data_IF_247109662719
#
_entry.id   IF_247109662719
#
_cell.length_a   1.000
_cell.length_b   1.000
_cell.length_c   1.000
_cell.angle_alpha   90.00
_cell.angle_beta   90.00
_cell.angle_gamma   90.00
#
_symmetry.space_group_name_H-M   'P 1'
#
loop_
_entity.id
_entity.type
_entity.pdbx_description
1 polymer ?
#
# COMPACT_ATOMS: atom_id res chain seq x y z
N UNK A 1 25.47 -38.39 -8.41
CA UNK A 1 24.18 -37.99 -9.11
C UNK A 1 24.18 -39.12 -10.56
N UNK A 2 23.15 -39.45 -11.11
CA UNK A 2 23.25 -40.62 -12.38
C UNK A 2 23.29 -39.49 -13.66
N UNK A 3 23.95 -40.19 -14.33
CA UNK A 3 24.78 -39.05 -15.75
C UNK A 3 23.62 -38.64 -16.24
N UNK A 4 22.22 -39.42 -16.21
CA UNK A 4 21.31 -38.97 -17.04
C UNK A 4 20.51 -37.69 -16.38
N UNK A 5 21.08 -37.47 -15.36
CA UNK A 5 20.14 -36.46 -14.34
C UNK A 5 21.11 -35.68 -14.73
N UNK A 6 22.45 -35.35 -15.16
CA UNK A 6 23.46 -34.42 -14.84
C UNK A 6 23.03 -33.76 -16.05
N UNK A 7 23.11 -34.94 -17.77
CA UNK A 7 22.31 -34.39 -18.99
C UNK A 7 21.01 -33.10 -19.19
N UNK A 8 19.99 -34.34 -17.96
CA UNK A 8 18.80 -33.08 -18.30
C UNK A 8 18.93 -31.63 -17.62
N UNK A 9 20.01 -31.69 -16.57
CA UNK A 9 19.75 -30.57 -15.48
C UNK A 9 20.63 -29.58 -16.73
N UNK A 10 21.54 -29.97 -17.44
CA UNK A 10 22.32 -29.25 -18.59
C UNK A 10 21.40 -28.60 -19.46
N UNK A 11 20.85 -29.59 -19.85
CA UNK A 11 19.91 -29.60 -20.92
C UNK A 11 18.21 -28.48 -20.56
N UNK A 12 18.29 -28.56 -19.36
CA UNK A 12 17.46 -27.28 -18.81
C UNK A 12 18.04 -25.95 -18.77
N UNK A 13 19.03 -25.75 -18.32
CA UNK A 13 19.74 -24.69 -18.35
C UNK A 13 19.73 -24.00 -19.39
N UNK A 14 20.06 -24.64 -20.70
CA UNK A 14 19.97 -24.43 -21.87
C UNK A 14 18.96 -24.56 -22.62
N UNK A 15 17.96 -24.78 -22.09
CA UNK A 15 16.28 -24.33 -21.89
C UNK A 15 16.15 -22.57 -21.94
N UNK A 16 17.35 -21.71 -20.97
CA UNK A 16 17.30 -20.40 -20.58
C UNK A 16 17.76 -19.91 -22.38
N UNK A 17 18.48 -20.20 -23.04
CA UNK A 17 18.94 -19.37 -24.29
C UNK A 17 17.79 -19.91 -25.90
N UNK A 18 18.49 -21.42 -26.04
CA UNK A 18 17.81 -22.43 -27.07
C UNK A 18 15.80 -22.92 -26.92
N UNK A 19 15.04 -22.43 -27.78
CA UNK A 19 13.96 -23.18 -27.72
C UNK A 19 14.33 -24.77 -27.97
N UNK A 20 15.09 -25.03 -28.85
CA UNK A 20 15.34 -26.21 -29.07
C UNK A 20 15.50 -27.12 -27.89
N UNK A 21 16.28 -26.75 -26.96
CA UNK A 21 16.52 -27.36 -25.68
C UNK A 21 14.96 -27.42 -24.92
N UNK A 22 14.09 -26.50 -25.12
CA UNK A 22 13.27 -26.75 -24.93
C UNK A 22 11.88 -27.41 -25.06
N UNK A 23 12.23 -28.22 -26.47
CA UNK A 23 11.33 -29.10 -26.91
C UNK A 23 11.84 -30.39 -26.49
N UNK A 24 13.30 -30.56 -26.81
CA UNK A 24 14.08 -31.59 -26.16
C UNK A 24 14.17 -32.18 -24.76
N UNK A 25 14.00 -30.69 -23.62
CA UNK A 25 13.73 -31.12 -22.47
C UNK A 25 11.96 -31.55 -21.91
N UNK A 26 11.04 -31.12 -22.79
CA UNK A 26 9.94 -31.17 -22.78
C UNK A 26 9.73 -32.75 -23.06
N UNK A 27 10.26 -33.47 -23.93
CA UNK A 27 10.18 -34.75 -24.52
C UNK A 27 10.84 -35.72 -23.21
N UNK A 28 11.93 -35.47 -23.19
CA UNK A 28 12.44 -36.04 -22.15
C UNK A 28 12.96 -36.16 -20.52
N UNK A 29 11.67 -35.43 -20.12
CA UNK A 29 11.66 -35.02 -18.40
C UNK A 29 10.31 -35.55 -18.42
N UNK A 30 10.75 -36.14 -17.04
CA UNK A 30 8.96 -36.19 -16.01
C UNK A 30 7.99 -35.01 -16.26
N UNK A 31 6.49 -35.38 -16.11
CA UNK A 31 5.40 -34.20 -16.17
C UNK A 31 5.70 -33.05 -14.95
N UNK A 32 6.00 -34.07 -13.61
CA UNK A 32 6.08 -33.48 -12.48
C UNK A 32 7.82 -32.26 -12.28
N UNK A 33 8.67 -32.91 -12.99
CA UNK A 33 9.57 -31.89 -13.15
C UNK A 33 9.47 -30.29 -14.08
N UNK A 34 8.16 -30.23 -14.90
CA UNK A 34 8.09 -29.35 -15.56
C UNK A 34 6.51 -28.10 -14.55
N UNK A 35 6.15 -29.14 -14.43
CA UNK A 35 5.36 -28.53 -13.15
C UNK A 35 6.05 -27.69 -11.85
N UNK A 36 7.03 -28.42 -11.31
CA UNK A 36 7.92 -27.41 -10.74
C UNK A 36 8.46 -26.25 -10.70
N UNK A 37 9.05 -26.92 -12.37
CA UNK A 37 9.34 -24.84 -12.93
C UNK A 37 8.63 -24.27 -13.34
N UNK A 38 7.37 -24.41 -13.57
CA UNK A 38 6.28 -23.87 -14.07
C UNK A 38 6.21 -22.77 -13.39
N UNK A 39 5.59 -23.57 -11.68
CA UNK A 39 5.37 -23.15 -10.45
C UNK A 39 6.64 -21.73 -9.70
N UNK A 40 7.95 -22.61 -9.80
CA UNK A 40 9.22 -21.40 -9.47
C UNK A 40 9.36 -20.61 -10.28
N UNK A 41 9.16 -20.87 -11.40
CA UNK A 41 9.43 -19.57 -12.45
C UNK A 41 7.99 -18.83 -12.33
N UNK A 42 7.49 -19.05 -12.19
CA UNK A 42 5.74 -17.85 -11.82
C UNK A 42 6.13 -17.23 -10.65
N UNK A 43 7.09 -17.72 -9.65
CA UNK A 43 7.39 -17.04 -8.56
C UNK A 43 8.37 -15.67 -8.66
N UNK A 44 9.23 -15.92 -9.61
CA UNK A 44 10.46 -15.42 -9.77
C UNK A 44 10.02 -14.03 -10.15
N UNK A 45 9.43 -13.40 -11.11
CA UNK A 45 8.95 -12.00 -11.84
C UNK A 45 7.92 -11.42 -10.36
N UNK A 46 7.60 -12.19 -9.55
CA UNK A 46 6.92 -11.30 -8.29
C UNK A 46 7.61 -11.36 -6.99
N UNK A 47 8.40 -11.19 -7.05
CA UNK A 47 9.69 -11.04 -6.07
C UNK A 47 9.42 -9.63 -6.40
N UNK A 48 9.82 -8.61 -7.27
CA UNK A 48 10.25 -6.96 -7.20
C UNK A 48 8.93 -6.10 -7.08
N UNK A 49 7.16 -6.80 -7.27
CA UNK A 49 6.21 -7.02 -6.86
C UNK A 49 5.99 -6.64 -5.42
N UNK A 50 6.21 -7.63 -5.07
CA UNK A 50 6.22 -7.73 -3.32
C UNK A 50 7.15 -7.10 -2.36
N UNK A 51 8.57 -6.87 -3.40
CA UNK A 51 9.46 -5.84 -2.58
C UNK A 51 8.43 -4.19 -2.64
N UNK A 52 8.02 -4.11 -3.79
CA UNK A 52 7.61 -2.81 -4.28
C UNK A 52 6.38 -2.67 -2.85
N UNK A 53 5.33 -3.25 -2.96
CA UNK A 53 4.37 -3.18 -2.19
C UNK A 53 4.63 -3.15 -0.82
N UNK A 54 5.77 -3.56 -0.31
CA UNK A 54 6.51 -3.90 1.20
C UNK A 54 6.92 -2.30 1.32
N UNK A 55 7.24 -1.56 0.02
CA UNK A 55 7.91 -0.40 0.39
C UNK A 55 7.15 0.79 1.00
N UNK A 56 5.42 0.31 0.85
CA UNK A 56 4.64 1.14 0.96
C UNK A 56 4.39 1.56 2.83
N UNK A 57 4.70 3.44 3.03
CA UNK A 57 4.37 3.72 4.50
C UNK A 57 3.55 4.16 4.66
N UNK A 58 2.70 4.31 5.73
CA UNK A 58 1.46 4.75 6.20
C UNK A 58 1.80 6.14 6.31
N UNK A 59 2.55 6.48 6.58
CA UNK A 59 3.27 8.14 7.15
C UNK A 59 3.90 8.97 5.59
N UNK A 60 3.62 8.23 4.11
CA UNK A 60 4.03 8.50 2.89
C UNK A 60 3.64 10.19 2.68
N UNK A 61 2.07 10.07 3.09
CA UNK A 61 1.36 11.84 3.02
C UNK A 61 1.89 12.80 4.04
N UNK A 62 2.57 12.50 4.86
CA UNK A 62 3.87 13.22 5.88
C UNK A 62 5.03 13.37 5.48
N UNK A 63 5.42 12.77 3.53
CA UNK A 63 6.19 13.27 3.34
C UNK A 63 6.89 14.39 2.13
N UNK A 64 5.70 14.33 1.84
CA UNK A 64 5.54 15.91 0.91
C UNK A 64 5.38 17.23 0.83
N UNK A 65 4.07 16.87 2.12
CA UNK A 65 3.18 18.87 2.01
C UNK A 65 2.87 18.50 3.59
N UNK A 66 4.13 18.52 4.15
CA UNK A 66 4.38 18.65 6.02
C UNK A 66 4.07 20.03 5.99
N UNK A 67 3.77 21.51 5.48
CA UNK A 67 4.23 22.65 5.70
C UNK A 67 3.20 22.96 7.28
N UNK A 68 4.25 23.35 8.33
CA UNK A 68 3.58 23.38 9.50
C UNK A 68 3.40 22.29 10.13
N UNK A 69 3.05 21.15 9.68
CA UNK A 69 2.32 19.97 10.22
C UNK A 69 3.27 19.45 11.91
N UNK A 70 4.62 19.66 11.95
CA UNK A 70 5.13 19.54 12.61
C UNK A 70 4.87 20.21 13.80
N UNK A 71 4.39 21.61 13.46
CA UNK A 71 4.02 22.29 14.78
C UNK A 71 2.64 22.20 15.20
N UNK A 72 1.64 21.83 14.01
CA UNK A 72 0.55 21.59 14.67
C UNK A 72 0.39 20.39 15.43
N UNK A 73 0.91 19.01 15.09
CA UNK A 73 0.94 17.88 16.11
C UNK A 73 1.57 18.37 17.37
N UNK A 74 2.49 18.94 17.38
CA UNK A 74 3.47 19.37 18.52
C UNK A 74 2.28 20.27 19.47
N UNK A 75 1.97 21.37 18.97
CA UNK A 75 1.26 21.62 19.41
C UNK A 75 -0.06 21.09 20.26
N UNK A 76 -1.17 20.39 19.26
CA UNK A 76 -1.69 19.83 19.74
C UNK A 76 -1.69 18.80 21.01
N UNK A 77 -0.11 17.91 20.42
CA UNK A 77 0.51 17.19 21.61
C UNK A 77 0.91 18.09 22.92
N UNK A 78 1.21 18.99 22.57
CA UNK A 78 1.31 19.72 23.82
C UNK A 78 0.11 20.32 25.19
N UNK A 79 -0.40 20.53 24.33
CA UNK A 79 -2.02 21.15 24.56
C UNK A 79 -3.00 19.85 25.49
N UNK A 80 -3.08 18.93 24.49
CA UNK A 80 -3.80 17.37 24.88
C UNK A 80 -3.06 16.64 26.31
N UNK A 81 -1.23 17.37 26.08
CA UNK A 81 -0.83 16.36 27.43
C UNK A 81 -1.44 17.09 28.96
N UNK A 82 -0.75 18.69 28.34
CA UNK A 82 -1.42 19.69 29.47
C UNK A 82 -2.66 19.79 30.28
N UNK A 83 -3.82 19.27 29.71
CA UNK A 83 -5.11 18.98 30.06
C UNK A 83 -5.33 18.03 30.68
N UNK A 84 -4.25 16.56 30.47
CA UNK A 84 -4.53 15.44 30.76
C UNK A 84 -5.12 14.46 29.84
N UNK A 85 -5.21 14.80 28.61
CA UNK A 85 -5.91 13.92 27.76
C UNK A 85 -4.96 13.29 27.01
N UNK A 86 -4.97 11.71 27.16
CA UNK A 86 -4.35 10.78 26.05
C UNK A 86 -5.20 9.95 25.25
N UNK A 87 -4.07 8.93 24.16
CA UNK A 87 -4.95 7.87 23.74
C UNK A 87 -4.17 6.79 24.03
N UNK A 88 -4.49 5.75 24.59
CA UNK A 88 -3.89 4.68 25.03
C UNK A 88 -4.47 3.83 24.31
N UNK A 89 -3.57 2.67 23.78
CA UNK A 89 -3.38 1.16 22.93
C UNK A 89 -3.60 0.40 24.25
N UNK A 90 -5.06 -0.19 24.20
CA UNK A 90 -5.68 -1.22 24.80
C UNK A 90 -6.19 -2.19 24.13
N UNK A 91 -5.33 -3.72 24.01
CA UNK A 91 -6.47 -4.50 23.55
C UNK A 91 -6.41 -4.60 21.72
N UNK A 92 -5.47 -3.78 21.55
CA UNK A 92 -5.28 -3.59 19.74
C UNK A 92 -6.24 -2.43 19.10
N UNK A 93 -7.21 -1.84 20.48
CA UNK A 93 -8.07 -0.70 20.54
C UNK A 93 -7.62 1.00 20.57
N UNK A 94 -7.87 1.85 20.73
CA UNK A 94 -7.73 3.09 20.91
C UNK A 94 -8.25 3.67 22.22
N UNK A 95 -8.09 3.65 23.32
CA UNK A 95 -8.90 4.02 24.15
C UNK A 95 -8.56 5.87 24.47
N UNK A 96 -10.04 6.49 24.40
CA UNK A 96 -9.37 8.08 24.62
C UNK A 96 -9.43 8.33 26.42
N UNK A 97 -9.01 8.78 26.97
CA UNK A 97 -8.62 8.80 28.09
C UNK A 97 -8.51 10.61 28.51
N UNK A 98 -9.07 10.97 29.85
CA UNK A 98 -8.85 11.69 30.39
C UNK A 98 -8.63 11.92 31.78
N UNK A 99 -7.47 12.75 31.61
CA UNK A 99 -6.86 12.15 33.17
C UNK A 99 -7.01 10.50 34.16
N UNK A 100 -6.78 9.74 33.13
CA UNK A 100 -6.50 8.29 33.44
C UNK A 100 -7.87 7.94 33.07
N UNK A 101 -8.88 9.06 33.14
CA UNK A 101 -10.16 7.99 32.51
C UNK A 101 -10.65 7.81 31.47
N UNK A 102 -11.04 6.65 31.32
CA UNK A 102 -11.81 6.13 29.59
C UNK A 102 -13.11 7.11 29.34
N UNK A 103 -12.68 8.11 28.45
CA UNK A 103 -14.16 8.96 28.33
C UNK A 103 -14.92 8.28 27.06
N UNK A 104 -16.20 8.12 27.29
CA UNK A 104 -17.12 7.74 26.44
C UNK A 104 -17.67 8.98 25.28
N UNK A 105 -17.53 9.09 24.07
CA UNK A 105 -17.99 9.95 23.27
C UNK A 105 -19.44 10.44 23.24
N UNK A 106 -19.75 11.57 22.85
CA UNK A 106 -20.99 11.68 22.64
C UNK A 106 -22.12 10.97 21.82
N UNK A 107 -23.11 11.27 22.16
CA UNK A 107 -24.34 10.30 21.50
C UNK A 107 -24.15 10.17 19.67
N UNK A 108 -23.74 11.16 19.48
CA UNK A 108 -23.20 10.90 17.54
C UNK A 108 -21.82 9.78 17.49
N UNK A 109 -21.15 9.99 18.51
CA UNK A 109 -20.45 8.79 18.38
C UNK A 109 -19.06 9.57 18.08
N UNK A 110 -18.69 10.50 18.11
CA UNK A 110 -17.82 11.34 18.25
C UNK A 110 -16.81 12.79 19.18
N UNK A 111 -16.31 12.91 18.96
CA UNK A 111 -15.84 14.05 19.20
C UNK A 111 -14.58 14.67 19.24
N UNK A 112 -14.44 16.27 18.55
CA UNK A 112 -13.86 17.36 18.87
C UNK A 112 -12.87 17.29 19.56
N UNK A 113 -11.81 16.90 19.67
CA UNK A 113 -10.96 17.04 20.73
C UNK A 113 -9.79 18.20 20.73
N UNK A 114 -9.46 17.87 19.75
CA UNK A 114 -8.50 19.68 20.11
C UNK A 114 -8.89 20.25 18.12
N UNK A 115 -8.56 21.72 18.32
CA UNK A 115 -8.77 22.55 17.50
C UNK A 115 -7.51 23.81 17.49
N UNK A 116 -7.03 23.65 16.66
CA UNK A 116 -5.62 25.01 16.65
C UNK A 116 -6.08 25.95 15.49
N UNK A 117 -6.24 26.92 16.19
CA UNK A 117 -5.92 28.21 15.33
C UNK A 117 -4.87 28.90 15.34
N UNK A 118 -4.42 29.70 14.16
CA UNK A 118 -3.77 30.52 13.77
C UNK A 118 -3.86 31.88 13.82
N UNK A 119 -3.34 32.71 13.88
CA UNK A 119 -3.30 33.94 13.34
C UNK A 119 -1.89 34.29 13.11
N UNK A 120 -2.05 34.74 11.41
CA UNK A 120 -0.91 34.80 10.44
C UNK A 120 -1.50 35.83 9.77
N UNK A 121 -0.84 36.91 9.82
CA UNK A 121 -0.80 38.47 9.23
C UNK A 121 -1.94 38.87 9.33
N UNK A 122 -2.73 38.57 9.98
CA UNK A 122 -4.32 39.48 10.33
C UNK A 122 -4.95 38.28 10.26
N UNK A 123 -4.69 36.94 9.77
CA UNK A 123 -5.99 35.80 9.13
C UNK A 123 -5.93 35.14 10.12
N UNK A 124 -7.28 35.17 11.05
CA UNK A 124 -7.99 33.91 11.90
C UNK A 124 -8.43 33.20 11.59
N UNK A 125 -7.75 31.78 11.49
CA UNK A 125 -8.34 30.74 10.81
C UNK A 125 -7.90 29.09 11.42
N UNK A 126 -9.05 28.23 11.32
CA UNK A 126 -8.52 26.84 12.02
C UNK A 126 -7.73 26.03 10.85
N UNK A 127 -6.66 25.85 11.76
CA UNK A 127 -5.72 25.34 10.20
C UNK A 127 -5.30 23.25 10.95
N UNK A 128 -6.10 23.26 11.99
CA UNK A 128 -5.63 21.68 12.16
C UNK A 128 -6.68 21.44 13.59
N UNK A 129 -7.39 19.30 13.20
CA UNK A 129 -7.90 19.55 14.02
C UNK A 129 -8.10 18.31 14.29
N UNK A 130 -8.31 17.64 15.70
CA UNK A 130 -8.25 16.25 15.88
C UNK A 130 -9.34 15.87 16.72
N UNK A 131 -9.76 14.52 15.80
CA UNK A 131 -11.27 14.22 16.31
C UNK A 131 -10.69 12.35 16.85
N UNK A 132 -11.58 12.32 18.08
CA UNK A 132 -11.94 11.10 18.14
C UNK A 132 -13.10 10.36 18.04
N UNK A 133 -12.81 8.95 17.77
CA UNK A 133 -14.93 8.06 17.32
C UNK A 133 -14.97 6.95 17.79
N UNK A 134 -15.76 6.38 18.30
CA UNK A 134 -15.50 4.65 18.79
C UNK A 134 -16.24 4.04 17.70
N UNK A 135 -16.71 4.57 16.67
CA UNK A 135 -17.15 4.29 15.52
C UNK A 135 -16.69 3.00 15.00
N UNK A 136 -17.26 2.07 14.39
CA UNK A 136 -16.68 0.74 13.76
C UNK A 136 -16.43 1.28 11.79
N UNK A 137 -15.51 0.62 11.44
CA UNK A 137 -15.20 1.18 9.55
C UNK A 137 -16.27 0.26 8.90
N UNK A 138 -17.39 -0.80 9.96
CA UNK A 138 -18.28 -1.26 9.28
C UNK A 138 -19.13 -0.62 8.14
N UNK A 139 -19.10 -0.48 7.01
CA UNK A 139 -20.15 -0.03 5.62
C UNK A 139 -21.85 -0.12 5.97
N UNK A 140 -21.83 -1.08 6.91
CA UNK A 140 -23.33 -1.93 7.30
C UNK A 140 -24.02 -0.77 7.93
N UNK A 141 -23.01 -0.58 9.27
CA UNK A 141 -23.58 0.36 10.15
C UNK A 141 -24.23 1.86 9.55
N UNK A 142 -25.22 2.37 10.18
CA UNK A 142 -25.95 3.46 9.82
C UNK A 142 -25.21 4.78 9.58
N UNK A 143 -24.17 4.63 10.86
CA UNK A 143 -23.30 5.68 11.60
C UNK A 143 -21.97 4.51 11.10
N UNK A 144 -20.76 5.04 10.92
CA UNK A 144 -19.78 4.34 10.42
C UNK A 144 -18.52 5.36 10.41
N UNK A 145 -16.98 5.44 10.41
CA UNK A 145 -16.00 6.15 10.14
C UNK A 145 -16.29 6.74 8.84
N UNK A 146 -16.68 6.77 7.79
CA UNK A 146 -16.83 6.89 6.40
C UNK A 146 -17.97 7.53 6.23
N UNK A 147 -19.33 7.30 6.85
CA UNK A 147 -20.23 8.40 6.97
C UNK A 147 -19.65 9.54 7.74
N UNK A 148 -18.92 9.78 9.32
CA UNK A 148 -18.87 10.29 10.06
C UNK A 148 -17.81 11.38 9.08
N UNK A 149 -16.51 10.95 8.12
CA UNK A 149 -15.60 11.74 7.83
C UNK A 149 -16.41 12.45 6.36
N UNK A 150 -17.70 12.14 5.95
CA UNK A 150 -18.19 12.43 4.63
C UNK A 150 -19.52 13.48 5.48
N UNK A 151 -19.98 13.55 6.00
CA UNK A 151 -20.90 13.82 6.62
C UNK A 151 -21.14 14.88 7.73
N UNK A 152 -19.88 15.01 8.68
CA UNK A 152 -19.33 15.78 9.68
C UNK A 152 -17.77 16.42 9.44
N UNK A 153 -16.96 15.47 8.95
CA UNK A 153 -15.55 16.11 8.76
C UNK A 153 -15.15 17.13 7.26
N UNK A 154 -15.66 16.07 6.39
CA UNK A 154 -15.30 16.63 4.90
C UNK A 154 -16.82 17.12 4.27
N UNK A 155 -17.59 17.44 4.88
CA UNK A 155 -18.73 18.10 4.15
C UNK A 155 -19.01 19.07 3.79
N UNK A 156 -19.48 19.52 2.41
CA UNK A 156 -18.66 21.15 1.93
C UNK A 156 -19.90 22.12 3.24
N UNK A 157 -21.14 21.43 3.71
CA UNK A 157 -21.67 22.36 4.40
C UNK A 157 -20.79 22.87 5.78
N UNK A 158 -20.12 22.07 6.11
CA UNK A 158 -18.39 22.06 7.35
C UNK A 158 -17.24 23.14 6.65
N UNK A 159 -17.81 23.43 5.49
CA UNK A 159 -16.31 24.41 5.14
C UNK A 159 -16.35 25.89 6.26
N UNK A 160 -15.08 26.44 5.97
CA UNK A 160 -14.78 27.56 6.70
C UNK A 160 -14.48 28.69 5.79
N UNK A 161 -15.19 29.49 5.96
CA UNK A 161 -14.94 31.10 5.21
C UNK A 161 -13.05 31.29 5.78
N UNK A 162 -12.24 31.53 4.27
CA UNK A 162 -10.93 32.04 4.13
C UNK A 162 -10.50 33.20 5.46
N UNK A 163 -9.82 32.32 6.11
CA UNK A 163 -9.37 33.64 7.03
C UNK A 163 -10.44 34.38 8.26
N UNK A 164 -11.01 33.17 8.20
CA UNK A 164 -11.76 33.26 9.69
C UNK A 164 -12.20 31.69 10.17
N UNK A 165 -12.92 31.89 11.42
CA UNK A 165 -13.07 30.65 12.27
C UNK A 165 -14.79 30.38 11.80
N UNK A 166 -15.33 30.93 10.78
CA UNK A 166 -16.76 30.85 10.90
C UNK A 166 -16.67 29.87 10.06
N UNK A 167 -17.71 28.90 10.10
CA UNK A 167 -18.15 27.93 9.08
C UNK A 167 -19.29 28.64 8.29
N UNK A 168 -19.16 27.60 7.31
CA UNK A 168 -20.05 28.32 5.61
C UNK A 168 -21.28 28.69 6.20
N UNK A 169 -21.72 29.86 5.74
CA UNK A 169 -22.96 30.10 5.74
C UNK A 169 -23.72 30.14 4.60
N UNK A 170 -24.62 28.92 4.62
CA UNK A 170 -25.76 28.32 3.37
C UNK A 170 -26.47 30.00 2.79
N UNK A 171 -27.03 30.56 4.07
CA UNK A 171 -28.10 31.90 3.51
C UNK A 171 -27.63 33.09 3.10
N UNK A 172 -26.04 32.83 3.25
CA UNK A 172 -25.42 34.46 3.43
C UNK A 172 -24.60 34.16 2.10
N UNK A 173 -24.56 33.02 1.34
CA UNK A 173 -23.46 32.61 0.06
C UNK A 173 -23.28 33.63 -0.86
N UNK A 174 -22.07 34.44 -0.55
CA UNK A 174 -21.71 35.15 -1.96
C UNK A 174 -20.78 34.52 -2.51
N UNK A 175 -21.13 35.12 -4.17
CA UNK A 175 -19.74 34.29 -5.36
C UNK A 175 -18.39 34.38 -4.85
N UNK A 176 -18.38 35.25 -4.21
CA UNK A 176 -17.03 36.36 -3.73
C UNK A 176 -16.51 35.53 -2.94
N UNK A 177 -16.79 34.64 -1.83
CA UNK A 177 -16.16 34.38 -0.43
C UNK A 177 -15.69 32.79 -0.86
N UNK A 178 -14.34 32.81 -0.02
CA UNK A 178 -13.61 31.87 -1.08
C UNK A 178 -13.74 31.00 0.49
N UNK A 179 -13.60 28.99 0.28
CA UNK A 179 -13.91 28.65 1.46
C UNK A 179 -12.78 27.06 1.81
N UNK A 180 -12.61 26.92 2.78
CA UNK A 180 -11.74 26.13 2.72
C UNK A 180 -12.09 24.83 4.19
N UNK A 181 -11.09 23.57 3.68
CA UNK A 181 -11.17 22.80 4.70
C UNK A 181 -10.00 22.51 5.63
N UNK A 182 -9.88 22.28 7.00
CA UNK A 182 -8.82 22.41 7.67
C UNK A 182 -8.31 21.21 7.57
N UNK A 183 -7.08 20.93 7.85
CA UNK A 183 -5.70 19.71 8.13
C UNK A 183 -6.77 19.03 9.46
N UNK A 184 -6.92 17.49 9.32
CA UNK A 184 -7.36 16.63 10.50
C UNK A 184 -6.63 15.61 10.50
N UNK A 185 -6.42 15.15 12.16
CA UNK A 185 -6.49 13.65 12.44
C UNK A 185 -7.76 13.35 13.01
N UNK A 186 -7.78 11.70 12.50
CA UNK A 186 -9.35 11.35 13.21
C UNK A 186 -8.80 10.04 13.70
N UNK A 187 -8.60 10.14 14.84
CA UNK A 187 -7.83 8.71 15.94
C UNK A 187 -9.72 7.97 15.98
N UNK A 188 -9.32 6.68 15.65
CA UNK A 188 -10.61 6.07 15.87
C UNK A 188 -10.12 4.53 17.21
N UNK A 189 -11.24 4.29 17.95
CA UNK A 189 -11.16 3.00 18.45
C UNK A 189 -10.49 2.00 17.69
N UNK A 190 -10.75 1.78 16.82
CA UNK A 190 -9.67 0.59 15.69
C UNK A 190 -9.02 1.11 14.55
N UNK A 191 -8.67 2.46 14.51
CA UNK A 191 -7.05 2.73 13.91
C UNK A 191 -7.30 3.93 13.89
N UNK A 192 -6.61 5.02 12.66
CA UNK A 192 -6.20 6.16 12.49
C UNK A 192 -6.51 6.50 11.28
N UNK A 193 -6.92 7.98 10.84
CA UNK A 193 -7.34 8.54 9.28
C UNK A 193 -6.77 10.30 9.54
N UNK A 194 -6.20 10.70 8.22
CA UNK A 194 -5.85 11.66 8.32
C UNK A 194 -6.30 11.99 7.28
N UNK A 195 -6.08 13.84 7.07
CA UNK A 195 -5.94 14.35 5.89
C UNK A 195 -5.20 15.76 5.69
N UNK A 196 -4.34 15.76 5.02
CA UNK A 196 -3.63 17.32 5.03
C UNK A 196 -4.24 18.49 3.77
N UNK A 197 -4.85 19.13 3.92
CA UNK A 197 -5.47 19.71 3.00
C UNK A 197 -4.76 20.97 2.42
N UNK A 198 -5.08 21.23 1.60
CA UNK A 198 -4.18 22.38 0.77
C UNK A 198 -4.94 23.94 1.48
N UNK A 199 -3.28 25.17 1.47
CA UNK A 199 -4.55 26.14 2.16
C UNK A 199 -5.28 26.62 1.63
N UNK A 200 -5.89 27.27 2.11
CA UNK A 200 -7.22 28.20 1.83
C UNK A 200 -7.90 27.34 0.82
N UNK A 201 -8.02 26.20 0.50
CA UNK A 201 -8.93 25.00 -0.56
C UNK A 201 -9.38 24.43 0.39
N UNK A 202 -10.19 23.79 -0.36
CA UNK A 202 -11.09 22.78 -0.32
C UNK A 202 -10.63 21.42 -0.82
N UNK A 203 -9.38 21.24 -1.40
CA UNK A 203 -8.58 20.24 -2.37
C UNK A 203 -7.53 19.91 -1.30
N UNK A 204 -7.30 18.76 -1.24
CA UNK A 204 -6.62 17.71 -0.13
C UNK A 204 -5.17 17.85 -1.08
N UNK A 205 -3.72 17.88 -0.29
CA UNK A 205 -2.99 17.70 -1.05
C UNK A 205 -2.52 15.94 -1.29
N UNK A 206 -2.69 15.57 0.02
CA UNK A 206 -2.69 14.27 0.33
C UNK A 206 -3.82 13.41 1.23
N UNK A 207 -4.52 12.66 0.83
CA UNK A 207 -4.98 11.47 1.01
C UNK A 207 -4.48 10.32 1.44
N UNK A 208 -4.63 9.57 2.82
CA UNK A 208 -4.22 8.35 2.93
C UNK A 208 -5.20 7.60 2.54
N UNK A 209 -4.73 6.82 1.54
CA UNK A 209 -5.48 5.35 0.86
C UNK A 209 -6.16 4.73 1.55
N UNK A 210 -6.35 4.77 2.73
CA UNK A 210 -7.26 3.51 3.79
C UNK A 210 -6.63 4.07 5.18
N UNK A 211 -8.16 3.63 6.06
CA UNK A 211 -8.01 3.62 7.48
C UNK A 211 -6.79 2.66 8.43
N UNK A 212 -6.17 3.43 9.19
CA UNK A 212 -5.18 1.95 9.38
C UNK A 212 -5.48 1.27 10.76
N UNK A 213 -4.89 0.32 11.45
CA UNK A 213 -5.23 -0.09 12.64
C UNK A 213 -3.96 -0.61 13.97
N UNK A 214 -4.94 -0.69 14.97
CA UNK A 214 -3.78 -0.55 16.11
C UNK A 214 -3.07 -1.98 16.62
N UNK A 215 -2.91 -2.96 15.87
CA UNK A 215 -2.40 -4.35 15.97
C UNK A 215 -0.87 -4.30 16.36
N UNK A 216 -0.44 -3.93 15.45
CA UNK A 216 1.25 -3.78 15.34
C UNK A 216 1.55 -2.36 16.71
N UNK A 217 1.02 -1.98 17.14
CA UNK A 217 1.11 -0.91 18.17
C UNK A 217 1.32 -1.28 19.23
N UNK A 218 2.24 -0.90 19.88
CA UNK A 218 2.37 -1.72 21.75
C UNK A 218 1.82 -1.57 22.63
N UNK A 219 0.70 -2.36 23.09
CA UNK A 219 -0.43 -2.38 24.35
C UNK A 219 0.57 -1.00 25.52
N UNK A 220 -0.33 -0.39 25.88
CA UNK A 220 -0.34 0.64 26.89
C UNK A 220 0.69 1.96 26.00
N UNK A 221 0.91 2.21 24.93
CA UNK A 221 1.69 3.38 23.97
C UNK A 221 0.59 4.31 24.30
N UNK A 222 1.27 5.10 24.90
CA UNK A 222 0.09 6.42 25.31
C UNK A 222 0.41 7.68 23.95
N UNK A 223 -0.15 7.60 23.18
CA UNK A 223 -0.04 8.54 22.10
C UNK A 223 0.56 9.64 22.00
N UNK A 224 -0.21 10.63 23.10
CA UNK A 224 0.43 11.66 23.23
C UNK A 224 1.93 12.09 24.41
N UNK A 225 1.73 11.59 25.29
CA UNK A 225 2.66 11.57 26.05
C UNK A 225 3.78 11.08 25.38
N UNK A 226 3.74 9.84 24.64
CA UNK A 226 5.11 9.12 24.47
C UNK A 226 5.40 10.13 22.53
N UNK A 227 4.35 10.86 22.19
CA UNK A 227 4.48 11.71 20.76
C UNK A 227 5.72 12.55 21.43
N UNK A 228 5.87 13.01 22.70
CA UNK A 228 6.69 14.30 23.17
C UNK A 228 7.82 13.92 23.94
N UNK A 229 8.19 12.59 23.64
CA UNK A 229 9.21 12.05 24.24
C UNK A 229 10.42 11.83 23.10
N UNK A 230 11.55 12.95 22.75
CA UNK A 230 12.08 13.53 21.85
C UNK A 230 13.64 13.57 22.01
N UNK A 231 14.34 12.35 21.79
CA UNK A 231 15.69 12.12 21.80
C UNK A 231 16.59 12.28 20.52
N UNK A 232 17.78 12.95 20.83
CA UNK A 232 18.59 13.10 19.70
C UNK A 232 19.31 11.78 19.73
N UNK A 233 20.37 11.84 18.59
CA UNK A 233 21.02 10.57 17.81
C UNK A 233 21.97 9.96 19.31
N UNK A 234 21.88 10.51 19.86
CA UNK A 234 23.02 10.03 21.26
C UNK A 234 21.92 9.83 22.88
N UNK A 235 20.61 9.77 22.36
CA UNK A 235 19.99 9.23 23.37
C UNK A 235 19.53 10.34 24.72
N UNK A 236 19.98 12.03 24.20
CA UNK A 236 19.87 13.12 24.73
C UNK A 236 18.54 13.40 24.91
N UNK A 237 18.03 14.04 25.78
CA UNK A 237 16.47 14.57 25.74
C UNK A 237 16.29 16.17 25.41
N UNK A 238 15.33 16.11 23.89
CA UNK A 238 15.33 17.47 23.48
C UNK A 238 14.60 18.17 24.33
N UNK A 239 14.98 19.16 24.83
CA UNK A 239 13.91 20.24 25.62
C UNK A 239 12.37 20.41 24.65
N UNK A 240 11.72 20.44 25.45
CA UNK A 240 10.37 20.77 24.61
C UNK A 240 10.10 22.05 24.37
N UNK A 241 10.15 22.55 23.60
CA UNK A 241 10.29 23.45 22.64
C UNK A 241 9.34 23.75 20.79
N UNK A 242 8.28 24.39 21.48
CA UNK A 242 7.49 24.73 20.01
C UNK A 242 8.13 25.44 18.95
N UNK A 243 9.58 26.11 19.56
CA UNK A 243 10.31 26.75 18.57
C UNK A 243 11.15 26.08 17.95
N UNK A 244 11.79 25.12 18.21
CA UNK A 244 12.72 24.27 18.64
C UNK A 244 12.11 23.32 17.01
N UNK A 245 12.87 23.57 15.88
CA UNK A 245 12.84 22.65 14.51
C UNK A 245 13.15 21.33 14.78
N UNK A 246 14.06 21.12 15.39
CA UNK A 246 14.47 19.49 16.26
C UNK A 246 13.53 18.63 16.68
N UNK A 247 12.82 19.69 17.86
CA UNK A 247 12.13 18.98 18.56
C UNK A 247 10.48 18.27 17.58
N UNK A 248 10.13 19.62 17.12
CA UNK A 248 9.12 19.73 16.21
C UNK A 248 9.13 18.97 15.03
N UNK A 249 10.21 18.54 14.74
CA UNK A 249 10.39 16.97 13.28
C UNK A 249 10.60 15.73 14.16
N UNK A 250 11.26 16.06 15.42
CA UNK A 250 11.06 14.77 16.44
C UNK A 250 9.82 14.27 16.91
N UNK A 251 8.82 14.99 17.18
CA UNK A 251 7.61 14.83 17.18
C UNK A 251 6.60 14.09 16.28
N UNK A 252 7.20 15.00 14.70
CA UNK A 252 6.94 14.34 13.73
C UNK A 252 6.65 13.06 13.79
N UNK A 253 8.01 12.17 13.74
CA UNK A 253 8.09 11.45 13.58
C UNK A 253 8.23 10.34 14.15
N UNK A 254 7.91 10.61 15.58
CA UNK A 254 7.19 10.05 16.50
C UNK A 254 5.60 9.38 15.96
N UNK A 255 4.41 10.44 15.44
CA UNK A 255 3.62 10.00 14.79
C UNK A 255 3.69 10.02 13.16
N UNK A 256 4.97 9.82 12.63
CA UNK A 256 5.02 9.13 11.17
C UNK A 256 5.15 7.47 11.86
N UNK A 257 5.65 7.51 13.09
CA UNK A 257 5.79 6.06 13.54
C UNK A 257 4.60 5.63 13.49
N UNK A 258 3.70 6.14 14.37
CA UNK A 258 1.86 5.48 14.90
C UNK A 258 1.27 5.11 13.24
N UNK A 259 1.66 5.99 12.41
CA UNK A 259 1.11 5.79 11.20
C UNK A 259 2.07 4.58 10.08
N UNK A 260 3.00 4.63 9.98
CA UNK A 260 3.45 3.31 10.03
C UNK A 260 3.01 2.07 10.72
N UNK A 261 3.08 2.05 12.01
CA UNK A 261 2.91 0.53 12.27
C UNK A 261 1.51 0.89 12.10
N UNK A 262 0.27 1.55 12.31
CA UNK A 262 -1.30 1.28 11.56
C UNK A 262 -1.36 0.55 10.74
N UNK A 263 -0.64 1.25 9.45
CA UNK A 263 -0.61 0.42 8.16
C UNK A 263 -0.01 -0.88 7.69
N UNK A 264 0.78 -1.36 8.87
CA UNK A 264 1.37 -2.76 8.65
C UNK A 264 0.53 -3.98 8.43
N UNK A 265 -0.81 -4.00 8.99
CA UNK A 265 -1.76 -5.32 8.59
C UNK A 265 -2.43 -4.74 7.05
N UNK A 266 -2.59 -3.88 6.78
CA UNK A 266 -3.14 -3.46 5.43
C UNK A 266 -1.91 -3.75 4.31
N UNK A 267 -0.50 -3.07 5.07
CA UNK A 267 0.24 -3.30 3.98
C UNK A 267 0.71 -4.70 3.82
N UNK A 268 0.64 -5.66 4.33
CA UNK A 268 0.74 -7.04 4.70
C UNK A 268 -0.35 -7.74 3.99
N UNK A 269 -2.01 -7.19 4.01
CA UNK A 269 -3.14 -7.87 3.35
C UNK A 269 -2.87 -7.15 1.90
N UNK A 270 -2.24 -6.19 1.42
CA UNK A 270 -2.07 -5.92 0.35
C UNK A 270 -0.77 -6.74 -0.62
N UNK A 271 -0.07 -7.10 0.12
CA UNK A 271 0.91 -7.69 0.06
C UNK A 271 0.63 -8.68 -0.44
N UNK A 272 0.15 -9.42 0.51
CA UNK A 272 -0.76 -10.74 0.07
C UNK A 272 -1.22 -10.97 -0.70
N UNK A 273 -2.01 -10.41 -0.79
CA UNK A 273 -3.60 -10.34 -2.25
C UNK A 273 -2.75 -10.12 -3.19
N UNK A 274 -2.08 -9.21 -3.44
CA UNK A 274 -1.17 -8.83 -4.48
C UNK A 274 -0.28 -10.00 -5.33
N UNK A 275 0.46 -10.19 -3.95
CA UNK A 275 1.39 -11.53 -4.37
C UNK A 275 0.47 -12.98 -4.80
N UNK A 276 -0.34 -13.07 -4.24
CA UNK A 276 -1.32 -14.18 -4.44
C UNK A 276 -2.07 -14.15 -6.06
N UNK A 277 -2.70 -12.93 -6.09
CA UNK A 277 -3.32 -12.90 -7.68
C UNK A 277 -2.95 -12.58 -8.68
N UNK A 278 -1.61 -12.17 -8.10
CA UNK A 278 -0.25 -12.24 -9.54
C UNK A 278 0.43 -13.47 -9.70
N UNK A 279 0.63 -14.56 -8.74
CA UNK A 279 0.63 -15.76 -9.46
C UNK A 279 -0.25 -16.41 -9.67
N UNK A 280 -1.21 -16.61 -8.99
CA UNK A 280 -2.31 -16.96 -9.62
C UNK A 280 -2.60 -16.60 -11.76
N UNK A 281 -2.31 -15.58 -11.94
CA UNK A 281 -2.65 -14.84 -13.34
C UNK A 281 -1.39 -15.32 -13.98
N UNK A 282 -0.49 -15.62 -13.49
CA UNK A 282 1.09 -16.34 -13.78
C UNK A 282 1.22 -17.63 -13.96
N UNK A 283 0.60 -18.16 -12.95
CA UNK A 283 0.45 -19.89 -13.99
C UNK A 283 -1.20 -20.04 -14.34
N UNK A 284 -1.53 -19.36 -14.75
CA UNK A 284 -3.17 -19.50 -15.67
C UNK A 284 -2.29 -19.43 -17.06
N UNK A 285 -1.77 -17.89 -16.65
CA UNK A 285 -1.01 -17.47 -18.22
C UNK A 285 -0.02 -19.41 -18.73
N UNK A 286 0.75 -19.58 -17.49
CA UNK A 286 1.46 -21.14 -18.15
C UNK A 286 0.77 -22.21 -19.27
N UNK A 287 -0.60 -22.22 -18.70
CA UNK A 287 -1.55 -23.33 -18.72
C UNK A 287 -2.26 -22.70 -20.25
N UNK A 288 -2.38 -21.72 -20.65
CA UNK A 288 -3.39 -20.79 -21.60
C UNK A 288 -1.87 -20.49 -22.63
N UNK A 289 -1.31 -20.26 -22.56
CA UNK A 289 0.38 -20.48 -23.53
C UNK A 289 0.75 -22.08 -23.86
N UNK A 290 0.65 -23.13 -23.15
CA UNK A 290 0.44 -24.64 -23.07
C UNK A 290 -0.36 -25.17 -24.27
N UNK A 291 -1.88 -24.70 -24.00
CA UNK A 291 -2.76 -24.78 -24.86
C UNK A 291 -2.91 -24.02 -26.06
N UNK A 292 -2.00 -22.96 -26.13
CA UNK A 292 -1.72 -22.05 -27.51
C UNK A 292 -1.02 -22.98 -28.43
N UNK A 293 0.58 -23.50 -28.02
CA UNK A 293 1.09 -24.30 -28.34
C UNK A 293 0.12 -25.63 -28.62
N UNK A 294 -0.43 -26.25 -27.77
CA UNK A 294 -1.14 -27.32 -28.86
C UNK A 294 -2.13 -27.24 -29.55
N UNK A 295 -2.57 -26.34 -29.74
CA UNK A 295 -3.66 -25.56 -31.07
C UNK A 295 -2.51 -25.20 -32.28
N UNK A 296 -1.68 -24.71 -32.14
CA UNK A 296 -0.55 -24.36 -33.38
C UNK A 296 -0.07 -25.47 -33.86
N UNK A 297 0.51 -26.76 -32.72
CA UNK A 297 1.10 -28.07 -33.69
C UNK A 297 -0.39 -28.75 -33.74
N UNK A 298 -1.83 -28.86 -34.38
CA UNK A 298 -2.77 -29.51 -34.09
C UNK A 298 -2.50 -29.38 -35.68
N UNK A 299 -2.58 -28.58 -36.94
CA UNK A 299 -2.55 -28.09 -38.30
C UNK A 299 -2.06 -29.52 -38.77
N UNK A 300 -3.65 -29.63 -40.07
CA UNK A 300 -3.37 -31.09 -40.68
C UNK A 300 -2.00 -30.90 -41.52
N UNK A 301 -1.22 -29.84 -41.76
CA UNK A 301 0.00 -29.98 -42.29
C UNK A 301 1.53 -29.58 -41.53
N UNK A 302 1.17 -29.74 -40.13
CA UNK A 302 1.91 -29.66 -38.86
C UNK A 302 2.68 -30.82 -38.56
N UNK A 303 3.90 -30.65 -38.62
CA UNK A 303 4.79 -32.24 -38.81
C UNK A 303 5.19 -32.41 -37.61
N UNK A 304 4.85 -31.10 -36.48
CA UNK A 304 4.15 -31.36 -34.79
C UNK A 304 3.01 -32.07 -34.50
N UNK A 305 2.09 -32.26 -35.11
CA UNK A 305 0.88 -32.98 -34.74
C UNK A 305 0.80 -33.95 -33.98
N UNK A 306 2.22 -34.75 -33.76
CA UNK A 306 1.88 -36.31 -33.01
C UNK A 306 1.78 -35.56 -31.66
N UNK A 307 2.15 -34.47 -31.35
CA UNK A 307 2.63 -34.08 -29.86
C UNK A 307 0.89 -33.66 -29.33
N UNK A 308 1.12 -34.91 -28.04
CA UNK A 308 -0.13 -34.22 -26.65
C UNK A 308 0.12 -33.52 -26.33
N UNK A 309 -1.06 -32.69 -25.86
CA UNK A 309 -1.76 -31.77 -25.17
C UNK A 309 -0.69 -31.76 -23.74
N UNK A 310 -0.13 -33.03 -23.25
CA UNK A 310 1.13 -32.90 -21.97
C UNK A 310 2.39 -32.58 -22.21
N UNK A 311 2.68 -32.58 -23.32
CA UNK A 311 3.97 -32.37 -24.31
C UNK A 311 4.21 -30.88 -24.56
N UNK A 312 2.80 -30.22 -24.56
CA UNK A 312 3.01 -28.67 -25.18
C UNK A 312 2.87 -27.73 -23.99
N UNK A 313 2.55 -28.89 -22.65
CA UNK A 313 1.95 -27.90 -21.10
C UNK A 313 3.53 -27.82 -20.54
N UNK A 314 4.33 -29.22 -20.62
CA UNK A 314 5.44 -29.36 -20.47
C UNK A 314 6.56 -28.05 -21.34
N UNK A 315 6.36 -27.94 -22.29
CA UNK A 315 6.93 -26.84 -23.84
C UNK A 315 6.71 -25.60 -22.76
N UNK A 316 5.74 -25.18 -22.55
CA UNK A 316 5.19 -24.15 -21.91
C UNK A 316 5.80 -23.56 -20.92
N UNK A 317 5.76 -24.60 -19.85
CA UNK A 317 6.47 -24.64 -18.33
C UNK A 317 8.16 -24.23 -18.69
N UNK A 318 8.86 -24.91 -19.67
CA UNK A 318 10.22 -24.80 -19.41
C UNK A 318 10.55 -23.87 -20.32
N UNK A 319 9.60 -23.30 -20.78
CA UNK A 319 9.91 -22.07 -21.78
C UNK A 319 9.46 -20.81 -20.59
N UNK A 320 9.13 -20.77 -19.77
CA UNK A 320 8.97 -19.46 -18.45
C UNK A 320 10.51 -19.25 -17.77
N UNK A 321 11.45 -19.92 -17.75
CA UNK A 321 12.26 -19.76 -17.06
C UNK A 321 13.49 -18.24 -17.32
N UNK A 322 13.23 -18.11 -18.97
CA UNK A 322 13.96 -16.92 -19.18
C UNK A 322 13.07 -15.62 -19.13
N UNK A 323 11.70 -15.80 -19.52
CA UNK A 323 11.10 -14.65 -19.06
C UNK A 323 10.78 -14.23 -17.57
N UNK A 324 11.05 -15.14 -16.62
CA UNK A 324 11.36 -15.04 -15.30
C UNK A 324 12.06 -14.60 -14.68
N UNK A 325 13.57 -14.82 -15.03
CA UNK A 325 14.57 -14.08 -14.67
C UNK A 325 14.68 -12.70 -15.42
N UNK A 326 14.11 -12.85 -16.56
CA UNK A 326 14.09 -11.46 -16.81
C UNK A 326 13.65 -10.65 -16.45
N UNK A 327 12.09 -10.94 -16.60
CA UNK A 327 11.64 -10.31 -15.30
C UNK A 327 11.56 -9.67 -14.06
N UNK A 328 12.33 -10.47 -13.24
CA UNK A 328 12.75 -9.99 -11.85
C UNK A 328 14.11 -9.68 -11.97
N UNK A 329 14.68 -9.55 -13.10
CA UNK A 329 15.84 -8.27 -13.30
C UNK A 329 14.99 -6.82 -13.62
N UNK A 330 14.25 -6.99 -14.54
CA UNK A 330 13.44 -5.86 -15.36
C UNK A 330 12.91 -5.05 -14.44
N UNK A 331 12.40 -5.90 -13.24
CA UNK A 331 11.24 -5.35 -12.58
C UNK A 331 12.18 -4.76 -11.14
N UNK A 332 13.34 -4.76 -10.80
CA UNK A 332 14.43 -4.16 -10.32
C UNK A 332 14.47 -2.77 -10.53
N UNK A 333 15.05 -2.87 -11.92
CA UNK A 333 15.71 -1.85 -12.79
C UNK A 333 14.28 -1.14 -12.99
N UNK A 334 13.43 -0.92 -13.29
CA UNK A 334 12.09 -0.18 -14.07
C UNK A 334 10.56 -0.71 -13.32
N UNK A 335 10.49 -0.40 -11.91
CA UNK A 335 9.29 -0.53 -11.17
C UNK A 335 8.11 -0.54 -12.03
N UNK A 336 7.74 0.38 -12.79
CA UNK A 336 6.29 1.42 -12.99
C UNK A 336 6.00 0.30 -13.61
N UNK A 337 6.58 -0.74 -14.46
CA UNK A 337 6.05 -2.26 -15.45
C UNK A 337 6.55 -3.37 -15.15
N UNK A 338 6.38 -3.78 -13.60
CA UNK A 338 7.15 -4.82 -13.46
C UNK A 338 5.63 -5.91 -13.46
N UNK A 339 4.59 -5.46 -13.30
CA UNK A 339 3.30 -6.74 -13.78
C UNK A 339 3.40 -7.25 -14.49
N UNK A 340 4.07 -5.97 -15.86
CA UNK A 340 3.80 -7.15 -17.22
C UNK A 340 4.89 -7.37 -18.23
N UNK A 341 6.13 -7.29 -17.28
CA UNK A 341 7.42 -7.92 -18.19
C UNK A 341 7.31 -9.37 -18.01
N UNK A 342 6.76 -9.90 -17.15
CA UNK A 342 6.70 -11.26 -17.05
C UNK A 342 5.86 -12.00 -18.40
N UNK A 343 4.58 -11.12 -18.44
CA UNK A 343 3.60 -11.50 -19.33
C UNK A 343 3.97 -11.14 -20.70
N UNK A 344 4.30 -10.56 -21.31
CA UNK A 344 5.36 -9.94 -22.72
C UNK A 344 6.00 -10.70 -22.94
N UNK A 345 7.87 -10.56 -22.23
CA UNK A 345 8.55 -11.93 -22.83
C UNK A 345 8.39 -13.33 -22.65
N UNK A 346 7.30 -13.66 -21.84
CA UNK A 346 6.60 -15.32 -22.12
C UNK A 346 6.00 -15.09 -23.44
N UNK A 347 4.80 -14.17 -23.80
CA UNK A 347 4.22 -14.37 -24.97
C UNK A 347 5.26 -13.81 -26.02
N UNK A 348 6.18 -13.10 -26.19
CA UNK A 348 7.04 -13.13 -27.37
C UNK A 348 8.07 -14.41 -27.25
N UNK A 349 8.36 -15.14 -26.35
CA UNK A 349 9.04 -16.07 -26.05
C UNK A 349 8.14 -17.53 -27.00
N UNK A 350 7.14 -17.77 -26.22
CA UNK A 350 6.27 -18.93 -26.87
C UNK A 350 5.44 -18.17 -28.42
N UNK A 351 5.74 -17.45 -28.81
CA UNK A 351 5.79 -16.51 -30.34
C UNK A 351 6.94 -17.11 -30.90
N UNK A 352 7.85 -16.80 -30.49
CA UNK A 352 9.01 -17.06 -31.07
C UNK A 352 9.29 -18.59 -31.44
N UNK A 353 9.20 -19.31 -30.48
CA UNK A 353 8.80 -20.82 -30.27
C UNK A 353 8.03 -21.70 -31.60
N UNK A 354 6.70 -20.82 -31.23
CA UNK A 354 5.58 -21.15 -32.40
C UNK A 354 6.53 -20.71 -33.88
N UNK A 355 6.97 -20.00 -34.27
CA UNK A 355 7.21 -19.43 -35.42
C UNK A 355 8.50 -19.80 -36.17
N UNK A 356 9.42 -20.14 -35.35
CA UNK A 356 11.08 -20.56 -35.66
C UNK A 356 10.68 -21.70 -35.63
N UNK A 357 10.40 -22.82 -34.57
CA UNK A 357 10.75 -24.43 -34.39
C UNK A 357 9.53 -25.24 -34.69
N UNK A 358 8.48 -24.76 -34.24
CA UNK A 358 6.83 -24.72 -34.62
C UNK A 358 6.61 -25.23 -35.75
N UNK A 359 6.90 -23.95 -36.85
CA UNK A 359 6.35 -23.82 -38.47
C UNK A 359 5.98 -24.91 -39.07
N UNK A 360 5.08 -24.98 -40.00
CA UNK A 360 4.71 -26.15 -40.73
C UNK A 360 5.61 -25.69 -41.97
N UNK A 361 6.45 -26.53 -42.26
CA UNK A 361 7.53 -26.72 -43.88
C UNK A 361 6.55 -26.91 -44.51
N UNK A 362 6.78 -25.63 -45.42
CA UNK A 362 5.87 -25.60 -46.73
C UNK A 362 6.87 -26.11 -47.91
#
# INVERSE_FOLDING_TARGET
>A
MKAKTKQNIKTGFRSLISNDAVMETAKNTHWWTAVIVGIVAAFLPIIPITVSASQQYGASFLSGYTQNMETYLTKAAMDLNAAGVDFVVADSRLEYRDNDVVQLTNEDGYDLVYEYVSDRDGIHQIEFQVYYTWLSDSKKETKNIYTLIADVIENADNTYVVGTTNPKDIENDSEETEYYLPSYILLSKYGIHARIMKPDSTEAFATPTSFGDWKHTKEGTKLIEDSLIVKDKEDNPIPQLLEDSNYTQGVLNNWKQYFNESFITMRDSNVMSSTLVYYGVYLLMILFMGLMLFLLTRGKRNIFNYLKFGICLKMSAWSTITPAILGLILGFALPGLVMYYFIVLFGIRVMWMSMKQLRPQY
#
